data_IF_560824626782
#
_entry.id   IF_560824626782
#
_cell.length_a   1.000
_cell.length_b   1.000
_cell.length_c   1.000
_cell.angle_alpha   90.00
_cell.angle_beta   90.00
_cell.angle_gamma   90.00
#
_symmetry.space_group_name_H-M   'P 1'
#
loop_
_entity.id
_entity.type
_entity.pdbx_description
1 polymer ?
#
# COMPACT_ATOMS: atom_id res chain seq x y z
N UNK A 1 16.85 -12.61 -8.23
CA UNK A 1 16.82 -11.56 -7.41
C UNK A 1 16.26 -11.79 -6.34
N UNK A 2 16.65 -11.11 -4.94
CA UNK A 2 15.82 -11.44 -3.96
C UNK A 2 15.65 -10.24 -3.26
N UNK A 3 14.62 -9.91 -2.17
CA UNK A 3 13.51 -8.74 -1.80
C UNK A 3 14.91 -7.85 -1.74
N UNK A 4 16.11 -7.56 -0.93
CA UNK A 4 16.28 -6.60 -0.81
C UNK A 4 17.38 -5.92 -2.29
N UNK A 5 17.84 -6.85 -3.21
CA UNK A 5 17.90 -6.27 -4.50
C UNK A 5 16.68 -5.86 -4.94
N UNK A 6 15.59 -6.63 -5.30
CA UNK A 6 14.20 -5.72 -5.84
C UNK A 6 14.46 -4.18 -5.29
N UNK A 7 13.74 -3.93 -3.96
CA UNK A 7 14.26 -3.05 -3.22
C UNK A 7 14.70 -1.58 -3.76
N UNK A 8 16.23 -2.53 -3.99
CA UNK A 8 17.19 -1.17 -4.47
C UNK A 8 17.04 -0.45 -5.74
N UNK A 9 16.29 -1.26 -6.53
CA UNK A 9 16.05 -0.87 -7.97
C UNK A 9 14.75 -0.55 -8.45
N UNK A 10 14.00 -0.38 -7.03
CA UNK A 10 12.33 0.28 -7.32
C UNK A 10 12.39 1.61 -7.75
N UNK A 11 11.65 2.21 -8.81
CA UNK A 11 11.35 3.34 -9.32
C UNK A 11 10.95 4.31 -8.43
N UNK A 12 10.37 3.56 -6.73
CA UNK A 12 9.92 4.72 -5.97
C UNK A 12 11.52 5.59 -5.78
N UNK A 13 12.94 4.62 -5.83
CA UNK A 13 13.61 5.19 -5.05
C UNK A 13 14.28 6.75 -5.79
N UNK A 14 13.78 6.64 -7.15
CA UNK A 14 13.86 8.18 -7.82
C UNK A 14 12.91 8.89 -7.19
N UNK A 15 11.44 8.89 -6.63
CA UNK A 15 10.75 9.54 -6.35
C UNK A 15 11.12 10.18 -5.00
N UNK A 16 11.80 9.18 -4.02
CA UNK A 16 12.31 9.52 -2.69
C UNK A 16 13.37 10.15 -2.39
N UNK A 17 14.75 10.15 -3.58
CA UNK A 17 15.47 11.23 -3.33
C UNK A 17 14.99 12.30 -4.38
N UNK A 18 13.99 12.62 -5.08
CA UNK A 18 13.43 13.91 -5.32
C UNK A 18 12.71 14.54 -4.32
N UNK A 19 12.48 14.22 -2.71
CA UNK A 19 11.94 15.09 -2.02
C UNK A 19 12.87 14.54 -0.33
N UNK A 20 13.96 14.04 -1.29
CA UNK A 20 15.04 14.05 0.27
C UNK A 20 15.12 12.68 0.58
N UNK A 21 14.92 11.72 0.33
CA UNK A 21 14.43 10.50 1.35
C UNK A 21 13.24 9.92 1.91
N UNK A 22 12.44 10.83 1.39
CA UNK A 22 10.93 9.73 1.39
C UNK A 22 10.14 10.87 2.56
N UNK A 23 8.90 10.25 2.64
CA UNK A 23 7.90 11.09 3.72
C UNK A 23 8.65 11.29 4.94
N UNK A 24 9.07 10.33 5.38
CA UNK A 24 9.26 9.99 6.81
C UNK A 24 8.01 9.59 7.75
N UNK A 25 8.48 9.01 9.43
CA UNK A 25 7.29 8.77 9.76
C UNK A 25 6.97 10.10 10.79
N UNK A 26 5.46 9.68 10.95
CA UNK A 26 4.55 10.85 10.98
C UNK A 26 4.31 11.88 10.33
N UNK A 27 4.38 12.18 9.05
CA UNK A 27 4.41 12.89 8.00
C UNK A 27 3.36 12.82 7.25
N UNK A 28 2.30 13.18 6.77
CA UNK A 28 1.71 13.19 5.95
C UNK A 28 1.49 13.60 4.33
N UNK A 29 1.55 12.71 3.52
CA UNK A 29 1.41 13.17 2.41
C UNK A 29 0.10 13.02 0.93
N UNK A 30 0.59 14.29 0.24
CA UNK A 30 -1.09 13.83 -0.48
C UNK A 30 -0.81 13.90 -1.89
N UNK A 31 -1.38 13.25 -2.48
CA UNK A 31 -1.37 12.96 -4.25
C UNK A 31 -2.69 13.27 -4.64
N UNK A 32 -2.50 14.21 -5.33
CA UNK A 32 -3.46 15.43 -5.95
C UNK A 32 -3.43 14.73 -8.03
N UNK A 33 -4.60 14.53 -8.09
CA UNK A 33 -4.63 14.19 -9.79
C UNK A 33 -6.12 14.26 -10.13
N UNK A 34 -6.28 14.55 -11.62
CA UNK A 34 -7.86 14.14 -12.52
C UNK A 34 -7.94 12.85 -11.82
N UNK A 35 -9.22 12.78 -12.05
CA UNK A 35 -9.73 11.40 -12.11
C UNK A 35 -9.45 10.81 -13.53
N UNK A 36 -8.97 9.24 -13.12
CA UNK A 36 -8.89 8.38 -13.83
C UNK A 36 -7.35 8.08 -14.67
N UNK A 37 -6.45 9.09 -13.92
CA UNK A 37 -5.17 9.48 -13.93
C UNK A 37 -3.88 8.29 -13.55
N UNK A 38 -4.60 7.48 -12.31
CA UNK A 38 -3.82 6.46 -11.73
C UNK A 38 -3.11 6.57 -10.43
N UNK A 39 -4.43 7.23 -9.42
CA UNK A 39 -3.85 7.30 -8.13
C UNK A 39 -4.00 6.13 -7.56
N UNK A 40 -4.85 5.40 -7.58
CA UNK A 40 -5.02 4.40 -7.03
C UNK A 40 -3.84 3.25 -7.37
N UNK A 41 -3.43 2.74 -8.24
CA UNK A 41 -1.99 2.25 -8.82
C UNK A 41 -0.59 3.01 -8.13
N UNK A 42 -0.60 4.00 -7.98
CA UNK A 42 0.11 4.72 -7.78
C UNK A 42 0.10 4.35 -5.67
N UNK A 43 -0.74 5.12 -4.93
CA UNK A 43 -0.51 4.17 -3.53
C UNK A 43 -0.70 2.85 -3.70
N UNK A 44 -1.29 1.54 -4.84
CA UNK A 44 -0.61 0.45 -4.61
C UNK A 44 0.82 0.06 -4.73
N UNK A 45 1.08 1.04 -5.79
CA UNK A 45 3.21 0.98 -6.07
C UNK A 45 3.81 1.39 -4.60
N UNK A 46 3.66 2.67 -4.16
CA UNK A 46 3.84 2.91 -2.48
C UNK A 46 3.65 2.02 -1.28
N UNK A 47 2.56 1.24 -1.77
CA UNK A 47 2.18 0.06 -0.33
C UNK A 47 3.00 -1.25 -0.66
N UNK A 48 3.05 -1.47 -1.90
CA UNK A 48 3.66 -2.75 -2.43
C UNK A 48 5.36 -2.50 -1.88
N UNK A 49 6.11 -1.06 -2.30
CA UNK A 49 7.40 -1.02 -1.74
C UNK A 49 6.96 -1.28 -0.58
N UNK A 50 6.92 -0.25 0.12
CA UNK A 50 6.79 -0.94 1.46
C UNK A 50 6.85 -2.26 2.22
N UNK A 51 5.87 -2.85 1.65
CA UNK A 51 6.07 -4.28 2.34
C UNK A 51 7.11 -5.25 1.85
N UNK A 52 7.68 -4.79 0.57
CA UNK A 52 9.25 -5.65 0.19
C UNK A 52 9.96 -5.02 1.50
N UNK A 53 9.99 -3.85 2.22
CA UNK A 53 10.78 -3.59 3.07
C UNK A 53 10.20 -4.35 4.72
N UNK A 54 8.94 -4.93 4.30
CA UNK A 54 8.87 -5.63 6.06
C UNK A 54 7.88 -4.95 6.28
N UNK A 55 7.44 -4.11 6.03
CA UNK A 55 6.66 -2.41 6.88
C UNK A 55 4.88 -3.18 6.47
N UNK A 56 4.51 -2.79 7.14
CA UNK A 56 2.74 -3.21 7.62
C UNK A 56 1.71 -1.98 7.24
N UNK A 57 1.11 -2.48 6.38
CA UNK A 57 0.25 -1.30 5.49
C UNK A 57 -0.97 -1.53 5.82
N UNK A 58 -2.27 -0.13 5.90
CA UNK A 58 -3.70 -0.25 6.08
C UNK A 58 -3.08 0.15 4.71
N UNK A 59 -4.38 -0.18 3.97
CA UNK A 59 -5.01 0.49 2.65
C UNK A 59 -6.47 1.07 2.69
N UNK A 60 -7.18 2.06 3.16
CA UNK A 60 -8.09 2.38 3.09
C UNK A 60 -9.11 2.98 2.16
N UNK A 61 -9.77 2.09 1.16
CA UNK A 61 -10.23 2.36 0.29
C UNK A 61 -11.90 2.86 0.40
N UNK A 62 -12.60 3.64 -0.16
CA UNK A 62 -13.89 4.28 -0.17
C UNK A 62 -14.78 4.27 -1.73
N UNK A 63 -13.99 3.17 -2.24
CA UNK A 63 -15.11 2.89 -3.73
C UNK A 63 -16.13 2.00 -3.36
N UNK A 64 -16.27 1.60 -2.49
CA UNK A 64 -17.21 0.40 -2.56
C UNK A 64 -16.83 -1.02 -3.05
N UNK A 65 -16.09 -0.95 -4.26
CA UNK A 65 -15.75 -2.30 -4.30
C UNK A 65 -13.96 -2.93 -4.51
N UNK A 66 -13.83 -3.16 -2.97
CA UNK A 66 -12.67 -3.81 -2.52
C UNK A 66 -11.58 -4.51 -3.45
N UNK A 67 -12.28 -5.19 -4.55
CA UNK A 67 -11.74 -6.43 -5.59
C UNK A 67 -10.80 -5.31 -6.45
N UNK A 68 -11.37 -3.92 -7.08
CA UNK A 68 -10.66 -3.36 -7.21
C UNK A 68 -9.12 -2.89 -7.22
N UNK A 69 -9.56 -2.88 -5.73
CA UNK A 69 -8.08 -2.89 -4.60
C UNK A 69 -6.94 -3.73 -5.22
N UNK A 70 -7.38 -5.18 -4.46
CA UNK A 70 -7.08 -5.88 -4.61
C UNK A 70 -6.36 -6.29 -5.69
N UNK A 71 -7.20 -6.27 -7.14
CA UNK A 71 -6.74 -6.57 -8.44
C UNK A 71 -5.52 -5.63 -8.99
N UNK A 72 -5.48 -4.61 -8.36
CA UNK A 72 -4.02 -3.64 -8.37
C UNK A 72 -3.12 -4.02 -7.73
N UNK A 73 -3.06 -4.85 -6.58
CA UNK A 73 -2.24 -5.20 -5.94
C UNK A 73 -1.50 -6.75 -6.40
N UNK A 74 -2.40 -7.54 -6.88
CA UNK A 74 -2.13 -8.94 -7.84
C UNK A 74 -1.18 -8.11 -9.15
N UNK A 75 -1.47 -7.22 -9.42
CA UNK A 75 -0.92 -6.79 -10.99
C UNK A 75 0.05 -5.98 -10.50
N UNK A 76 0.26 -5.10 -10.18
CA UNK A 76 1.97 -4.29 -9.31
C UNK A 76 2.85 -5.62 -9.45
N UNK A 77 2.33 -6.93 -8.61
CA UNK A 77 3.31 -7.73 -7.88
C UNK A 77 3.47 -8.50 -9.20
N UNK A 78 2.90 -8.86 -10.29
CA UNK A 78 2.82 -9.43 -11.25
C UNK A 78 3.92 -8.87 -11.95
N UNK A 79 3.70 -8.02 -12.27
CA UNK A 79 4.46 -7.50 -13.41
C UNK A 79 5.78 -7.03 -12.76
N UNK A 80 5.92 -7.03 -10.91
CA UNK A 80 7.78 -7.04 -10.37
C UNK A 80 8.01 -8.10 -10.58
N UNK A 81 7.43 -9.48 -10.37
CA UNK A 81 8.29 -10.93 -10.52
C UNK A 81 8.78 -11.13 -11.66
N UNK A 82 7.74 -10.42 -13.13
CA UNK A 82 8.19 -10.88 -14.40
C UNK A 82 9.63 -10.01 -15.06
N UNK A 83 8.73 -9.16 -14.69
CA UNK A 83 10.38 -7.75 -15.13
C UNK A 83 11.28 -8.30 -14.01
N UNK A 84 11.48 -8.67 -12.91
CA UNK A 84 13.23 -9.18 -12.00
C UNK A 84 12.98 -10.50 -11.77
N UNK A 85 12.37 -11.02 -12.05
CA UNK A 85 12.81 -12.65 -12.15
C UNK A 85 12.90 -13.20 -10.60
N UNK A 86 11.99 -12.47 -9.66
CA UNK A 86 12.15 -12.43 -8.03
C UNK A 86 12.14 -14.36 -7.46
N UNK A 87 13.29 -14.93 -6.59
CA UNK A 87 12.90 -16.29 -6.15
C UNK A 87 12.09 -16.13 -5.18
N UNK A 88 11.41 -17.26 -5.20
CA UNK A 88 10.56 -17.09 -4.33
C UNK A 88 9.06 -16.44 -4.01
N UNK A 89 8.74 -16.46 -5.57
CA UNK A 89 8.12 -15.22 -5.35
C UNK A 89 6.54 -15.59 -4.93
N UNK A 90 6.22 -16.99 -4.67
CA UNK A 90 4.78 -17.53 -3.96
C UNK A 90 5.02 -17.13 -2.28
N UNK A 91 6.48 -17.76 -1.87
CA UNK A 91 6.70 -17.14 -0.13
C UNK A 91 6.00 -16.08 -0.30
N UNK A 92 7.22 -15.15 -0.86
CA UNK A 92 7.16 -13.81 -0.24
C UNK A 92 5.48 -13.02 -0.89
N UNK A 93 5.06 -13.39 -1.99
CA UNK A 93 3.36 -13.06 -2.20
C UNK A 93 2.74 -13.46 -0.53
N UNK A 94 2.90 -14.44 -0.51
CA UNK A 94 1.79 -14.55 1.12
C UNK A 94 2.29 -13.94 2.74
N UNK A 95 3.77 -13.66 2.52
CA UNK A 95 4.62 -12.84 3.33
C UNK A 95 3.80 -11.55 3.45
N UNK A 96 3.72 -10.60 1.89
CA UNK A 96 3.27 -9.50 1.66
C UNK A 96 1.30 -9.32 1.87
N UNK A 97 0.96 -10.60 2.23
CA UNK A 97 -0.23 -10.46 2.14
C UNK A 97 -0.48 -10.26 3.96
N UNK A 98 0.31 -11.31 4.47
CA UNK A 98 -0.11 -11.24 5.78
C UNK A 98 0.40 -9.94 6.41
N UNK A 99 1.09 -8.97 5.68
CA UNK A 99 1.63 -7.57 6.62
C UNK A 99 0.45 -6.27 5.49
N UNK A 100 -0.24 -7.42 4.83
CA UNK A 100 -1.49 -5.66 4.55
C UNK A 100 -2.62 -6.05 5.07
N UNK A 101 -3.49 -4.85 5.03
CA UNK A 101 -5.22 -4.96 5.56
C UNK A 101 -5.18 -3.70 4.45
N UNK A 102 -6.53 -4.40 3.34
CA UNK A 102 -7.47 -3.57 3.30
C UNK A 102 -9.11 -3.25 3.64
N UNK A 103 -9.33 -2.14 3.90
CA UNK A 103 -10.36 -1.36 4.68
C UNK A 103 -11.21 -0.47 3.42
N UNK A 104 -12.40 -0.91 3.79
CA UNK A 104 -13.08 -0.42 2.67
C UNK A 104 -14.41 0.44 2.99
N UNK A 105 -14.93 0.90 2.73
CA UNK A 105 -16.16 1.93 3.40
C UNK A 105 -16.83 2.61 2.19
N UNK A 106 -17.82 2.14 2.66
CA UNK A 106 -18.76 2.89 0.95
C UNK A 106 -19.02 4.62 1.75
N UNK A 107 -18.95 5.83 0.27
CA UNK A 107 -19.30 6.94 0.51
C UNK A 107 -20.35 7.14 1.30
N UNK A 108 -21.51 6.90 0.73
CA UNK A 108 -22.79 6.92 1.35
C UNK A 108 -22.96 6.93 2.86
N UNK A 109 -22.24 6.08 3.59
CA UNK A 109 -22.51 5.72 4.97
C UNK A 109 -21.30 5.97 5.76
N UNK A 110 -20.29 6.32 5.34
CA UNK A 110 -19.07 6.79 6.46
C UNK A 110 -18.98 8.07 6.79
N UNK A 111 -18.77 8.31 7.63
CA UNK A 111 -17.90 9.07 8.73
C UNK A 111 -16.69 9.12 8.72
N UNK A 112 -15.65 10.25 9.19
CA UNK A 112 -14.42 10.52 9.30
C UNK A 112 -14.30 9.43 11.11
N UNK A 113 -15.17 10.00 11.84
CA UNK A 113 -15.48 9.22 12.82
C UNK A 113 -15.32 7.73 12.94
N UNK A 114 -16.21 7.06 12.24
CA UNK A 114 -15.86 5.70 11.79
C UNK A 114 -15.31 5.29 11.29
N UNK A 115 -14.25 6.08 10.09
CA UNK A 115 -12.97 5.43 9.75
C UNK A 115 -12.09 5.25 11.05
N UNK A 116 -11.99 6.45 11.58
CA UNK A 116 -11.05 6.60 12.77
C UNK A 116 -10.97 5.81 13.73
N UNK A 117 -12.16 5.05 14.02
CA UNK A 117 -12.63 4.64 15.09
C UNK A 117 -12.01 2.77 14.81
N UNK A 118 -12.48 2.65 13.64
CA UNK A 118 -12.27 1.16 12.64
C UNK A 118 -10.48 1.27 12.58
N UNK A 119 -10.02 1.70 12.23
CA UNK A 119 -8.37 1.83 12.06
C UNK A 119 -7.83 1.95 13.83
N UNK A 120 -8.45 2.67 14.94
CA UNK A 120 -8.09 2.63 15.93
C UNK A 120 -7.68 1.15 17.04
N UNK A 121 -9.54 0.71 16.79
CA UNK A 121 -9.25 -0.97 16.73
C UNK A 121 -8.85 -2.09 16.10
N UNK A 122 -8.58 -1.64 14.84
CA UNK A 122 -7.94 -2.89 14.25
C UNK A 122 -5.93 -2.47 14.87
N UNK A 123 -5.75 -1.55 14.76
CA UNK A 123 -4.58 -1.29 15.87
C UNK A 123 -4.37 -1.28 17.22
N UNK A 124 -5.09 -1.21 18.06
CA UNK A 124 -5.34 -1.49 19.35
C UNK A 124 -5.72 -3.08 19.78
N UNK A 125 -6.73 -3.32 19.10
CA UNK A 125 -7.15 -4.45 19.72
C UNK A 125 -6.87 -5.74 18.42
N UNK A 126 -7.04 -5.44 17.05
CA UNK A 126 -5.96 -6.70 16.14
C UNK A 126 -4.52 -7.23 16.27
N UNK A 127 -3.97 -6.85 17.23
CA UNK A 127 -2.86 -6.72 17.35
C UNK A 127 -1.99 -6.30 16.07
N UNK A 128 -2.23 -5.45 15.16
CA UNK A 128 -1.62 -4.97 13.85
C UNK A 128 -1.34 -3.67 13.83
N UNK A 129 0.55 -3.56 13.62
CA UNK A 129 0.84 -2.09 14.11
C UNK A 129 0.90 -1.86 12.52
N UNK A 130 0.49 -0.80 11.84
CA UNK A 130 1.00 0.02 11.13
C UNK A 130 1.65 0.47 10.68
N UNK A 131 2.70 0.33 9.89
CA UNK A 131 4.20 1.78 9.67
C UNK A 131 3.32 2.79 8.81
N UNK A 132 2.41 2.48 7.65
CA UNK A 132 1.69 3.30 6.78
C UNK A 132 0.10 3.03 6.88
N UNK A 133 -0.55 4.41 6.51
CA UNK A 133 -2.18 4.38 6.47
C UNK A 133 -1.91 4.90 5.09
N UNK A 134 -2.77 4.39 4.10
CA UNK A 134 -2.93 4.92 3.07
C UNK A 134 -4.59 5.28 2.60
N UNK A 135 -5.15 6.29 2.13
CA UNK A 135 -6.38 6.62 1.88
C UNK A 135 -6.58 6.67 0.49
N UNK A 136 -7.43 6.04 -0.05
CA UNK A 136 -7.62 5.90 -1.55
C UNK A 136 -8.98 6.66 -1.72
N UNK A 137 -9.49 7.67 -2.01
CA UNK A 137 -10.89 8.13 -1.99
C UNK A 137 -11.48 8.63 -3.37
#
# INVERSE_FOLDING_TARGET
MDLKQLNSVSPLRVFENSINGGLGKGNLGVIVSKKGVGKTACLVHIATDKLFKGEHVIHVSFSGNVEHVINWYKEVYREIVENNSLDDANEVYEQILSNRVVMNFSQEQVSIEKVLSSLEALISHGAFSADAVLFDG
#
